data_IF_896059134797
#
_entry.id   IF_896059134797
#
_cell.length_a   1.000
_cell.length_b   1.000
_cell.length_c   1.000
_cell.angle_alpha   90.00
_cell.angle_beta   90.00
_cell.angle_gamma   90.00
#
_symmetry.space_group_name_H-M   'P 1'
#
loop_
_entity.id
_entity.type
_entity.pdbx_description
1 polymer ?
#
# COMPACT_ATOMS: atom_id res chain seq x y z
N UNK A 1 48.23 7.67 -22.40
CA UNK A 1 46.55 6.86 -22.86
C UNK A 1 46.00 7.85 -22.29
N UNK A 2 45.25 9.35 -22.85
CA UNK A 2 44.45 10.16 -22.63
C UNK A 2 44.13 10.86 -23.54
N UNK A 3 43.76 10.60 -24.47
CA UNK A 3 43.30 11.27 -25.92
C UNK A 3 41.86 10.50 -26.76
N UNK A 4 41.26 9.93 -26.30
CA UNK A 4 40.37 8.73 -27.24
C UNK A 4 38.96 8.98 -26.40
N UNK A 5 38.43 9.27 -25.74
CA UNK A 5 37.04 9.67 -24.59
C UNK A 5 36.71 10.54 -25.11
N UNK A 6 36.90 11.76 -25.33
CA UNK A 6 36.31 12.96 -25.77
C UNK A 6 35.24 13.07 -26.88
N UNK A 7 35.69 12.06 -27.49
CA UNK A 7 35.29 12.75 -29.56
C UNK A 7 33.44 11.88 -29.09
N UNK A 8 33.35 10.43 -28.54
CA UNK A 8 32.27 9.97 -28.67
C UNK A 8 30.87 10.47 -27.73
N UNK A 9 31.28 11.31 -26.59
CA UNK A 9 30.37 11.74 -25.97
C UNK A 9 29.62 13.10 -26.26
N UNK A 10 30.23 13.75 -27.17
CA UNK A 10 29.86 14.90 -27.83
C UNK A 10 28.80 14.16 -29.22
N UNK A 11 29.33 13.28 -29.72
CA UNK A 11 28.40 12.67 -30.63
C UNK A 11 26.76 12.43 -30.29
N UNK A 12 27.65 11.75 -28.84
CA UNK A 12 26.19 10.98 -28.13
C UNK A 12 25.20 12.24 -27.94
N UNK A 13 25.75 13.65 -27.39
CA UNK A 13 25.19 14.69 -27.11
C UNK A 13 24.10 15.26 -28.39
N UNK A 14 24.84 15.28 -29.39
CA UNK A 14 24.31 15.64 -30.70
C UNK A 14 23.46 14.74 -31.18
N UNK A 15 23.21 13.62 -31.06
CA UNK A 15 22.36 12.48 -31.44
C UNK A 15 21.03 12.80 -30.58
N UNK A 16 21.08 13.33 -28.65
CA UNK A 16 20.37 12.86 -28.52
C UNK A 16 19.73 14.27 -28.00
N UNK A 17 19.74 15.32 -29.06
CA UNK A 17 19.55 16.74 -29.26
C UNK A 17 18.53 16.66 -30.47
N UNK A 18 18.96 15.72 -30.95
CA UNK A 18 17.92 15.73 -32.54
C UNK A 18 17.14 15.10 -32.10
N UNK A 19 17.26 13.87 -31.14
CA UNK A 19 16.16 13.22 -30.85
C UNK A 19 14.44 13.68 -30.57
N UNK A 20 15.04 14.51 -29.08
CA UNK A 20 14.31 15.42 -28.66
C UNK A 20 13.58 16.68 -29.01
N UNK A 21 14.22 17.58 -30.26
CA UNK A 21 14.02 17.93 -31.37
C UNK A 21 12.64 17.57 -32.36
N UNK A 22 12.89 16.11 -32.36
CA UNK A 22 11.82 15.11 -33.16
C UNK A 22 10.90 14.77 -32.52
N UNK A 23 10.40 14.64 -31.35
CA UNK A 23 9.65 14.52 -30.17
C UNK A 23 9.15 15.75 -29.80
N UNK A 24 9.61 17.42 -30.00
CA UNK A 24 8.98 18.21 -29.98
C UNK A 24 7.83 18.66 -31.10
N UNK A 25 8.16 18.17 -32.13
CA UNK A 25 7.90 18.87 -33.72
C UNK A 25 6.22 17.91 -33.69
N UNK A 26 6.48 16.24 -32.86
CA UNK A 26 5.26 15.68 -32.89
C UNK A 26 4.42 16.09 -31.82
N UNK A 27 4.20 17.15 -31.18
CA UNK A 27 3.36 17.74 -30.24
C UNK A 27 2.59 18.55 -30.32
N UNK A 28 2.96 19.32 -31.07
CA UNK A 28 2.15 21.06 -31.76
C UNK A 28 0.92 20.56 -33.11
N UNK A 29 0.25 19.42 -33.24
CA UNK A 29 -0.27 19.30 -34.28
C UNK A 29 -1.55 18.76 -33.99
N UNK A 30 -2.13 19.28 -32.03
CA UNK A 30 -3.51 18.67 -31.42
C UNK A 30 -3.78 20.07 -30.77
N UNK A 31 -3.99 20.90 -31.51
CA UNK A 31 -5.15 22.08 -30.72
C UNK A 31 -5.46 23.42 -31.47
N UNK A 32 -6.75 22.64 -31.85
CA UNK A 32 -7.38 24.19 -31.86
C UNK A 32 -8.73 23.51 -32.13
N UNK A 33 -9.40 23.91 -30.66
CA UNK A 33 -10.72 24.79 -31.21
C UNK A 33 -12.50 24.37 -31.23
N UNK A 34 -12.56 23.75 -29.73
CA UNK A 34 -14.43 23.93 -30.02
C UNK A 34 -14.83 24.78 -28.94
N UNK A 35 -15.93 25.96 -30.19
CA UNK A 35 -16.95 26.54 -29.31
C UNK A 35 -18.17 26.61 -30.20
N UNK A 36 -19.38 26.02 -30.33
CA UNK A 36 -20.57 26.78 -30.77
C UNK A 36 -21.01 27.73 -31.60
N UNK A 37 -21.89 27.20 -32.80
CA UNK A 37 -22.84 28.20 -33.12
C UNK A 37 -22.85 28.65 -34.46
N UNK A 38 -23.43 27.89 -35.37
CA UNK A 38 -24.26 28.74 -36.21
C UNK A 38 -24.49 27.67 -37.88
N UNK A 39 -25.68 27.51 -38.05
CA UNK A 39 -26.33 26.86 -39.03
C UNK A 39 -26.14 27.37 -40.46
N UNK A 40 -24.89 26.37 -41.04
CA UNK A 40 -25.16 26.78 -42.34
C UNK A 40 -24.66 25.46 -43.20
N UNK A 41 -26.48 25.08 -43.90
CA UNK A 41 -26.43 24.06 -44.67
C UNK A 41 -25.43 24.46 -45.77
N UNK A 42 -24.16 24.08 -46.78
CA UNK A 42 -23.53 23.65 -47.53
C UNK A 42 -24.24 22.25 -47.99
N UNK A 43 -25.34 21.56 -48.55
CA UNK A 43 -25.08 20.35 -49.28
C UNK A 43 -24.23 20.52 -50.65
N UNK A 44 -23.04 19.85 -50.02
CA UNK A 44 -22.60 18.99 -51.33
C UNK A 44 -22.30 17.88 -50.96
N UNK A 45 -23.59 17.40 -52.03
CA UNK A 45 -24.14 15.63 -52.56
C UNK A 45 -22.95 15.39 -53.18
N UNK A 46 -22.02 14.67 -52.38
CA UNK A 46 -20.78 13.98 -52.69
C UNK A 46 -20.59 12.94 -52.20
N UNK A 47 -21.39 11.90 -52.70
CA UNK A 47 -21.37 10.00 -51.98
C UNK A 47 -19.78 9.54 -52.12
N UNK A 48 -19.37 9.47 -50.89
CA UNK A 48 -17.88 9.03 -50.21
C UNK A 48 -18.21 8.08 -51.05
N UNK A 49 -16.80 7.54 -51.63
CA UNK A 49 -16.74 6.01 -52.40
C UNK A 49 -16.74 5.24 -51.47
N UNK A 50 -16.88 4.45 -50.60
CA UNK A 50 -16.76 3.55 -49.98
C UNK A 50 -15.44 2.40 -50.52
N UNK A 51 -14.47 2.25 -49.68
CA UNK A 51 -13.07 1.68 -50.30
C UNK A 51 -12.08 2.66 -50.34
N UNK A 52 -11.74 2.96 -49.24
CA UNK A 52 -10.26 3.40 -48.86
C UNK A 52 -9.23 1.79 -49.05
N UNK A 53 -8.44 0.84 -49.49
CA UNK A 53 -8.13 -0.29 -49.65
C UNK A 53 -7.93 0.35 -48.17
N UNK A 54 -8.09 -0.80 -47.03
CA UNK A 54 -6.80 -0.67 -45.84
C UNK A 54 -5.62 -1.27 -46.37
N UNK A 55 -4.54 -0.01 -45.66
CA UNK A 55 -2.83 -0.48 -46.13
C UNK A 55 -2.92 -2.09 -46.05
N UNK A 56 -2.57 -2.90 -46.35
CA UNK A 56 -2.01 -4.70 -46.34
C UNK A 56 -0.77 -4.37 -45.34
N UNK A 57 -0.09 -3.39 -44.41
CA UNK A 57 0.90 -3.01 -43.36
C UNK A 57 -0.08 -3.20 -42.15
N UNK A 58 -1.14 -2.31 -42.31
CA UNK A 58 -2.42 -1.88 -41.58
C UNK A 58 -2.73 -3.33 -41.26
N UNK A 59 -3.35 -4.07 -41.82
CA UNK A 59 -3.67 -5.55 -41.91
C UNK A 59 -3.00 -6.49 -41.32
N UNK A 60 -1.75 -6.76 -41.59
CA UNK A 60 -0.43 -7.57 -41.31
C UNK A 60 -0.12 -6.82 -39.47
N UNK A 61 -0.31 -5.86 -39.29
CA UNK A 61 -0.15 -5.54 -38.12
C UNK A 61 -1.06 -5.65 -36.80
N UNK A 62 -2.26 -5.26 -37.32
CA UNK A 62 -3.68 -6.02 -36.42
C UNK A 62 -3.72 -7.49 -36.07
N UNK A 63 -2.88 -8.29 -37.14
CA UNK A 63 -3.27 -9.73 -37.54
C UNK A 63 -1.75 -10.36 -36.25
N UNK A 64 -0.40 -9.31 -36.29
CA UNK A 64 0.65 -9.53 -35.39
C UNK A 64 0.14 -9.14 -34.00
N UNK A 65 -0.74 -8.08 -33.64
CA UNK A 65 -1.43 -7.91 -32.50
C UNK A 65 -2.46 -8.80 -31.96
N UNK A 66 -3.01 -9.10 -32.85
CA UNK A 66 -3.97 -10.22 -32.52
C UNK A 66 -3.21 -11.53 -31.84
N UNK A 67 -2.24 -12.13 -32.95
CA UNK A 67 -1.58 -13.13 -32.42
C UNK A 67 -0.60 -13.33 -30.77
N UNK A 68 -0.36 -11.65 -30.72
CA UNK A 68 0.31 -11.64 -29.51
C UNK A 68 -0.43 -11.33 -28.28
N UNK A 69 -1.65 -10.90 -28.91
CA UNK A 69 -2.78 -11.33 -27.33
C UNK A 69 -3.13 -12.56 -27.03
N UNK A 70 -3.22 -13.15 -28.36
CA UNK A 70 -3.95 -14.81 -28.23
C UNK A 70 -2.71 -15.21 -27.20
N UNK A 71 -1.34 -15.17 -28.11
CA UNK A 71 -0.13 -15.70 -27.01
C UNK A 71 -0.44 -15.18 -25.49
N UNK A 72 -0.58 -13.79 -25.29
CA UNK A 72 -0.42 -13.40 -23.92
C UNK A 72 -1.46 -14.32 -23.45
N UNK A 73 -2.83 -14.23 -23.55
CA UNK A 73 -4.21 -14.89 -22.70
C UNK A 73 -3.69 -16.86 -22.69
N UNK A 74 -3.13 -16.69 -23.70
CA UNK A 74 -2.80 -18.58 -23.06
C UNK A 74 -1.62 -18.60 -22.01
N UNK A 75 -0.57 -17.68 -21.71
CA UNK A 75 0.47 -17.59 -20.79
C UNK A 75 -0.31 -16.97 -19.61
N UNK A 76 -1.18 -16.57 -19.65
CA UNK A 76 -1.89 -16.04 -17.75
C UNK A 76 -2.72 -17.06 -17.54
N UNK A 77 -3.63 -17.71 -18.52
CA UNK A 77 -4.07 -19.25 -18.14
C UNK A 77 -3.44 -19.92 -18.33
N UNK A 78 -2.42 -20.33 -18.54
CA UNK A 78 -1.19 -21.59 -17.89
C UNK A 78 -0.85 -20.65 -16.80
N UNK A 79 -0.15 -19.60 -16.17
CA UNK A 79 0.39 -19.43 -15.31
C UNK A 79 -0.81 -19.15 -14.15
N UNK A 80 -2.28 -19.12 -14.37
CA UNK A 80 -2.93 -19.48 -13.40
C UNK A 80 -3.30 -20.51 -12.98
N UNK A 81 -2.96 -21.34 -13.83
CA UNK A 81 -3.25 -22.94 -13.35
C UNK A 81 -2.11 -23.41 -12.63
N UNK A 82 -0.74 -23.46 -13.01
CA UNK A 82 0.28 -23.28 -12.29
C UNK A 82 0.63 -22.82 -10.71
N UNK A 83 -0.24 -21.46 -10.84
CA UNK A 83 -0.02 -20.83 -9.76
C UNK A 83 -1.05 -21.42 -8.93
N UNK A 84 -2.50 -21.80 -9.46
CA UNK A 84 -3.30 -22.60 -8.66
C UNK A 84 -2.97 -23.82 -7.93
N UNK A 85 -2.13 -24.86 -8.85
CA UNK A 85 -1.54 -26.32 -8.30
C UNK A 85 -0.71 -25.91 -7.51
N UNK A 86 -0.04 -24.99 -7.12
CA UNK A 86 0.94 -24.32 -6.06
C UNK A 86 0.23 -24.17 -4.86
N UNK A 87 -0.66 -23.61 -4.89
CA UNK A 87 -1.47 -22.90 -3.79
C UNK A 87 -2.15 -23.69 -3.12
N UNK A 88 -2.68 -24.64 -4.12
CA UNK A 88 -3.44 -26.13 -3.28
C UNK A 88 -2.31 -26.95 -2.49
N UNK A 89 -1.14 -27.12 -3.25
CA UNK A 89 -0.31 -28.10 -2.40
C UNK A 89 0.36 -27.84 -1.67
N UNK A 90 0.65 -26.01 -1.59
CA UNK A 90 1.16 -25.42 -0.50
C UNK A 90 -0.01 -24.83 0.55
N UNK A 91 -1.17 -25.10 0.72
CA UNK A 91 -2.33 -24.16 1.33
C UNK A 91 -1.60 -23.83 3.11
N UNK A 92 -1.60 -25.14 3.63
CA UNK A 92 -1.22 -25.34 4.94
C UNK A 92 -0.21 -24.41 5.53
N UNK A 93 0.82 -24.78 4.30
CA UNK A 93 2.18 -23.89 4.36
C UNK A 93 2.12 -22.45 4.37
N UNK A 94 0.53 -21.79 3.86
CA UNK A 94 0.65 -20.27 3.26
C UNK A 94 -0.37 -19.87 4.67
N UNK A 95 -0.65 -20.78 5.34
CA UNK A 95 -1.44 -20.37 6.26
C UNK A 95 -0.75 -20.47 7.69
N UNK A 96 0.41 -21.54 8.03
CA UNK A 96 1.14 -21.40 8.98
C UNK A 96 1.93 -21.09 8.90
N UNK A 97 3.11 -20.78 7.88
CA UNK A 97 4.23 -19.81 8.09
C UNK A 97 3.99 -18.16 7.44
N UNK A 98 4.10 -17.12 8.16
CA UNK A 98 4.28 -15.99 7.42
C UNK A 98 5.05 -15.62 6.44
N UNK A 99 6.24 -16.19 6.65
CA UNK A 99 7.96 -15.83 5.79
C UNK A 99 7.44 -15.96 4.34
N UNK A 100 6.83 -17.38 4.66
CA UNK A 100 6.25 -17.99 2.99
C UNK A 100 4.75 -17.52 2.40
N UNK A 101 4.10 -16.96 3.52
CA UNK A 101 2.86 -16.17 2.98
C UNK A 101 3.34 -15.00 2.24
N UNK A 102 4.41 -14.49 2.77
CA UNK A 102 4.80 -12.76 2.57
C UNK A 102 5.16 -13.21 0.92
N UNK A 103 6.24 -14.23 1.08
CA UNK A 103 6.47 -14.23 -0.34
C UNK A 103 5.77 -14.72 -1.24
N UNK A 104 5.04 -15.43 -0.89
CA UNK A 104 3.55 -16.10 -2.12
C UNK A 104 3.24 -14.79 -2.43
N UNK A 105 2.57 -13.99 -1.79
CA UNK A 105 1.97 -13.03 -1.76
C UNK A 105 2.58 -11.79 -2.52
N UNK A 106 3.89 -11.61 -2.19
CA UNK A 106 5.04 -10.64 -3.09
C UNK A 106 5.64 -11.29 -4.34
N UNK A 107 5.44 -12.68 -4.60
CA UNK A 107 5.31 -13.08 -6.41
C UNK A 107 4.37 -12.67 -6.88
N UNK A 108 2.79 -12.75 -6.15
CA UNK A 108 1.65 -12.24 -6.69
C UNK A 108 1.55 -10.80 -7.50
N UNK A 109 1.41 -10.08 -6.69
CA UNK A 109 1.52 -8.77 -6.46
C UNK A 109 1.90 -7.77 -8.20
N UNK A 110 3.33 -8.74 -8.81
CA UNK A 110 3.46 -8.26 -10.19
C UNK A 110 2.83 -8.48 -11.51
N UNK A 111 2.29 -9.71 -10.77
CA UNK A 111 1.01 -10.37 -11.79
C UNK A 111 -0.39 -10.00 -11.83
N UNK A 112 -0.56 -8.80 -11.27
CA UNK A 112 -1.82 -8.39 -10.84
C UNK A 112 -2.54 -9.56 -10.27
N UNK A 113 -2.58 -10.59 -9.87
CA UNK A 113 -3.07 -11.29 -9.07
C UNK A 113 -3.27 -11.16 -7.42
N UNK A 114 -4.15 -10.90 -7.17
CA UNK A 114 -4.92 -10.21 -5.52
C UNK A 114 -5.39 -11.51 -4.99
N UNK A 115 -4.84 -12.76 -4.24
CA UNK A 115 -5.63 -13.73 -4.02
C UNK A 115 -6.56 -13.29 -3.13
N UNK A 116 -6.29 -12.62 -2.35
CA UNK A 116 -7.16 -11.63 -0.98
C UNK A 116 -8.35 -11.42 -1.75
N UNK A 117 -8.78 -10.20 -2.63
CA UNK A 117 -9.89 -9.30 -3.51
C UNK A 117 -10.71 -10.93 -3.87
N UNK A 118 -9.94 -11.60 -4.28
CA UNK A 118 -10.53 -12.79 -4.98
C UNK A 118 -12.28 -13.56 -4.31
N UNK A 119 -12.16 -13.43 -2.95
CA UNK A 119 -12.96 -13.99 -1.88
C UNK A 119 -13.99 -13.32 -1.50
N UNK A 120 -13.45 -11.68 -1.89
CA UNK A 120 -15.37 -10.61 -1.36
C UNK A 120 -15.23 -10.63 -2.74
N UNK A 121 -15.61 -10.64 -4.03
CA UNK A 121 -16.25 -11.01 -4.79
C UNK A 121 -16.93 -11.97 -4.71
N UNK A 122 -16.73 -12.92 -4.18
CA UNK A 122 -17.24 -14.46 -4.58
C UNK A 122 -18.44 -14.21 -3.97
N UNK A 123 -18.73 -13.35 -2.98
CA UNK A 123 -19.63 -12.99 -1.99
C UNK A 123 -21.43 -12.54 -3.01
N UNK A 124 -20.69 -11.56 -4.34
CA UNK A 124 -21.41 -10.85 -4.72
C UNK A 124 -21.29 -10.86 -6.26
N UNK A 125 -20.72 -11.83 -6.40
CA UNK A 125 -20.70 -11.79 -8.19
C UNK A 125 -21.43 -13.15 -8.93
N UNK A 126 -21.97 -13.17 -9.67
CA UNK A 126 -22.21 -14.62 -10.55
C UNK A 126 -21.41 -15.52 -11.03
N UNK A 127 -19.68 -14.59 -11.03
CA UNK A 127 -18.74 -15.40 -11.23
C UNK A 127 -17.26 -15.09 -10.47
N UNK A 128 -17.46 -15.69 -9.36
CA UNK A 128 -16.41 -16.15 -8.13
C UNK A 128 -14.98 -16.34 -8.67
N UNK A 129 -14.33 -15.08 -8.62
CA UNK A 129 -13.08 -14.92 -9.08
C UNK A 129 -12.35 -16.08 -8.65
N UNK A 130 -11.33 -16.77 -9.85
CA UNK A 130 -11.07 -18.11 -9.74
C UNK A 130 -9.82 -18.56 -8.33
N UNK A 131 -9.63 -17.82 -7.82
CA UNK A 131 -8.90 -18.08 -6.51
C UNK A 131 -9.49 -18.21 -5.04
N UNK A 132 -11.18 -17.67 -5.56
CA UNK A 132 -11.98 -17.69 -4.17
C UNK A 132 -12.25 -19.19 -4.59
N UNK A 133 -12.30 -20.12 -5.54
CA UNK A 133 -13.15 -21.24 -6.02
C UNK A 133 -12.19 -22.21 -5.52
N UNK A 134 -11.15 -22.43 -6.01
CA UNK A 134 -10.36 -23.42 -5.93
C UNK A 134 -8.68 -23.36 -4.70
N UNK A 135 -8.22 -22.39 -3.89
CA UNK A 135 -8.00 -22.49 -2.84
C UNK A 135 -7.38 -21.88 -2.12
N UNK A 136 -8.14 -20.93 -1.69
CA UNK A 136 -8.21 -20.45 -0.05
C UNK A 136 -9.04 -20.03 0.56
N UNK A 137 -10.48 -20.43 -0.22
CA UNK A 137 -11.45 -20.33 0.70
C UNK A 137 -12.03 -19.45 1.34
N UNK A 138 -13.01 -19.27 2.28
CA UNK A 138 -13.74 -18.20 3.18
C UNK A 138 -12.37 -17.73 3.95
N UNK A 139 -11.25 -18.38 4.25
CA UNK A 139 -10.90 -18.88 5.64
C UNK A 139 -9.56 -17.99 5.41
N UNK A 140 -8.97 -17.47 4.16
CA UNK A 140 -7.83 -16.77 4.24
C UNK A 140 -8.43 -15.09 4.45
N UNK A 141 -9.16 -15.22 3.63
CA UNK A 141 -10.31 -13.59 3.43
C UNK A 141 -10.86 -13.37 4.77
N UNK A 142 -11.23 -13.99 5.23
CA UNK A 142 -11.44 -14.04 6.87
C UNK A 142 -10.75 -13.56 7.62
N UNK A 143 -9.44 -14.67 8.02
CA UNK A 143 -8.78 -14.30 8.39
C UNK A 143 -7.85 -12.52 8.18
N UNK A 144 -8.03 -12.37 7.05
CA UNK A 144 -7.41 -10.77 6.49
C UNK A 144 -8.60 -9.77 7.13
N UNK A 145 -9.48 -10.14 7.04
CA UNK A 145 -10.94 -8.82 7.72
C UNK A 145 -10.77 -9.07 9.02
N UNK A 146 -10.50 -10.22 9.22
CA UNK A 146 -10.71 -10.07 11.18
C UNK A 146 -9.23 -9.48 11.29
N UNK A 147 -8.32 -9.81 10.86
CA UNK A 147 -6.82 -8.97 11.23
C UNK A 147 -7.13 -7.48 11.05
N UNK A 148 -7.64 -6.67 9.54
CA UNK A 148 -8.04 -5.43 9.78
C UNK A 148 -9.03 -4.85 11.11
N UNK A 149 -9.97 -5.83 11.29
CA UNK A 149 -10.56 -5.27 11.91
C UNK A 149 -9.88 -5.07 13.80
N UNK A 150 -8.82 -6.23 13.91
CA UNK A 150 -8.50 -6.13 15.18
C UNK A 150 -7.19 -4.68 15.19
N UNK A 151 -6.60 -4.58 14.37
CA UNK A 151 -5.84 -3.54 14.04
C UNK A 151 -6.53 -2.14 13.91
N UNK A 152 -7.29 -2.46 13.17
CA UNK A 152 -8.09 -1.08 13.62
C UNK A 152 -9.01 -0.79 15.14
N UNK A 153 -8.64 -2.11 15.51
CA UNK A 153 -9.43 -1.67 17.44
C UNK A 153 -8.33 -1.30 17.97
N UNK A 154 -7.02 -2.45 17.99
CA UNK A 154 -5.52 -1.52 18.59
C UNK A 154 -5.47 0.00 18.36
N UNK A 155 -5.39 0.19 16.94
CA UNK A 155 -5.59 1.86 16.97
C UNK A 155 -6.02 2.78 17.65
N UNK A 156 -7.56 2.12 17.64
CA UNK A 156 -8.30 3.34 18.39
C UNK A 156 -8.13 2.79 19.86
N UNK A 157 -8.06 1.55 20.66
CA UNK A 157 -7.58 1.59 21.73
C UNK A 157 -6.56 2.39 22.27
N UNK A 158 -5.30 2.13 21.50
CA UNK A 158 -3.89 3.22 21.53
C UNK A 158 -3.93 4.13 21.95
N UNK A 159 -4.89 4.69 20.99
CA UNK A 159 -5.40 6.40 20.14
C UNK A 159 -5.25 7.41 21.24
N UNK A 160 -5.45 7.08 22.71
CA UNK A 160 -5.51 8.54 23.92
C UNK A 160 -4.26 8.43 24.20
N UNK A 161 -3.02 7.66 23.98
CA UNK A 161 -1.91 7.30 24.40
C UNK A 161 -0.98 7.83 23.23
N UNK A 162 -1.20 7.45 21.99
CA UNK A 162 -0.41 7.69 21.24
C UNK A 162 -0.68 8.52 19.95
N UNK A 163 -2.05 9.80 20.19
CA UNK A 163 -2.35 10.49 19.11
C UNK A 163 -2.55 10.02 18.16
N UNK A 164 -3.17 8.73 17.79
CA UNK A 164 -3.66 8.04 16.77
C UNK A 164 -2.50 7.65 15.55
N UNK A 165 -0.82 7.53 15.89
CA UNK A 165 0.66 7.15 15.65
C UNK A 165 1.15 6.20 16.41
N UNK A 166 1.20 5.11 15.80
CA UNK A 166 2.38 4.03 15.95
C UNK A 166 2.96 3.32 15.48
N UNK A 167 4.26 2.66 15.81
CA UNK A 167 4.91 2.07 14.78
C UNK A 167 4.50 0.58 14.69
N UNK A 168 4.72 0.44 12.86
CA UNK A 168 4.59 -1.02 12.69
C UNK A 168 4.70 -2.48 13.84
N UNK A 169 5.98 -1.69 14.15
CA UNK A 169 6.58 -2.90 15.14
C UNK A 169 5.48 -2.96 16.39
N UNK A 170 5.36 -1.71 17.02
CA UNK A 170 4.39 -1.76 18.43
C UNK A 170 3.08 -2.44 18.25
N UNK A 171 2.78 -1.64 17.06
CA UNK A 171 1.30 -2.32 16.20
C UNK A 171 1.12 -3.68 16.47
N UNK A 172 2.02 -4.23 15.61
CA UNK A 172 2.81 -6.03 15.76
C UNK A 172 2.33 -6.88 16.95
N UNK A 173 3.51 -5.88 17.99
CA UNK A 173 3.15 -6.74 19.42
C UNK A 173 2.33 -6.85 19.56
N UNK A 174 1.45 -5.07 19.54
CA UNK A 174 -0.03 -5.00 20.36
C UNK A 174 -0.79 -6.14 19.88
N UNK A 175 -1.03 -6.30 18.93
CA UNK A 175 -2.12 -7.43 17.65
C UNK A 175 -1.80 -8.51 17.95
N UNK A 176 -0.43 -9.07 17.99
CA UNK A 176 0.02 -10.59 18.80
C UNK A 176 -0.50 -10.52 19.97
N UNK A 177 0.08 -9.85 20.77
CA UNK A 177 -0.38 -10.03 22.15
C UNK A 177 -1.65 -10.05 22.49
N UNK A 178 -2.80 -9.61 21.91
CA UNK A 178 -3.99 -9.32 22.12
C UNK A 178 -4.91 -10.79 21.20
N UNK A 179 -3.99 -11.04 20.35
CA UNK A 179 -4.20 -12.45 19.51
C UNK A 179 -4.36 -13.55 20.78
N UNK A 180 -2.98 -13.70 21.36
CA UNK A 180 -2.76 -14.83 22.35
C UNK A 180 -3.43 -14.49 23.49
N UNK A 181 -4.40 -13.05 23.86
CA UNK A 181 -5.21 -13.52 25.05
C UNK A 181 -6.77 -14.19 24.91
N UNK A 182 -6.87 -13.94 23.73
CA UNK A 182 -8.05 -14.56 23.45
C UNK A 182 -9.22 -13.57 23.60
N UNK A 183 -8.68 -12.50 23.77
CA UNK A 183 -9.34 -11.43 23.57
C UNK A 183 -9.87 -11.17 22.27
N UNK A 184 -9.98 -12.02 21.62
CA UNK A 184 -10.50 -11.25 20.36
C UNK A 184 -11.52 -10.46 20.11
N UNK A 185 -11.31 -9.20 19.43
CA UNK A 185 -12.74 -8.37 19.73
C UNK A 185 -13.73 -8.99 19.47
N UNK A 186 -14.78 -7.84 19.76
CA UNK A 186 -16.64 -8.05 19.69
C UNK A 186 -17.04 -8.93 18.52
N UNK A 187 -16.17 -8.99 17.16
CA UNK A 187 -15.62 -9.49 16.23
C UNK A 187 -15.39 -10.63 16.17
N UNK A 188 -15.34 -11.95 16.87
CA UNK A 188 -15.07 -13.43 16.54
C UNK A 188 -15.58 -13.99 15.28
N UNK A 189 -15.68 -13.42 14.32
CA UNK A 189 -15.69 -13.96 12.80
C UNK A 189 -15.42 -15.91 12.88
N UNK A 190 -14.64 -16.40 13.90
CA UNK A 190 -14.57 -17.84 14.01
C UNK A 190 -15.52 -18.40 14.26
N UNK A 191 -16.54 -17.93 15.57
CA UNK A 191 -17.49 -18.56 15.97
C UNK A 191 -18.81 -18.97 15.38
N UNK A 192 -18.72 -19.93 14.51
CA UNK A 192 -19.76 -20.14 13.42
C UNK A 192 -21.34 -20.09 14.37
N UNK A 193 -22.11 -18.92 13.87
CA UNK A 193 -23.12 -18.69 14.30
C UNK A 193 -24.28 -20.04 13.92
N UNK A 194 -24.25 -21.23 15.00
CA UNK A 194 -25.15 -22.29 14.57
C UNK A 194 -25.70 -22.50 16.40
N UNK A 195 -27.07 -21.72 16.46
CA UNK A 195 -27.66 -21.45 17.78
C UNK A 195 -27.79 -22.93 18.34
N UNK A 196 -28.09 -23.08 19.45
CA UNK A 196 -28.71 -24.43 19.98
C UNK A 196 -27.79 -25.43 20.25
N UNK A 197 -27.38 -26.06 20.59
CA UNK A 197 -27.40 -27.01 22.25
C UNK A 197 -26.33 -26.84 23.19
N UNK A 198 -26.89 -26.61 24.35
CA UNK A 198 -26.67 -26.80 25.71
C UNK A 198 -26.22 -28.48 25.63
N UNK A 199 -24.57 -29.02 25.91
CA UNK A 199 -24.09 -30.27 25.97
C UNK A 199 -22.79 -30.03 26.19
N UNK A 200 -22.47 -29.58 27.84
CA UNK A 200 -20.70 -29.77 28.43
C UNK A 200 -20.26 -30.80 27.91
N UNK A 201 -19.41 -30.71 26.69
CA UNK A 201 -18.03 -31.47 26.68
C UNK A 201 -17.18 -30.90 26.58
N UNK A 202 -16.51 -31.07 27.39
CA UNK A 202 -15.47 -30.57 27.70
C UNK A 202 -13.65 -31.22 26.96
N UNK A 203 -13.10 -29.47 26.50
CA UNK A 203 -11.62 -29.89 26.64
C UNK A 203 -10.77 -30.68 25.47
N UNK A 204 -11.31 -30.67 24.24
CA UNK A 204 -10.34 -31.11 23.51
C UNK A 204 -10.75 -30.56 21.83
N UNK A 205 -11.09 -29.47 21.50
CA UNK A 205 -11.03 -28.71 20.47
C UNK A 205 -9.42 -27.91 20.43
N UNK A 206 -8.30 -28.79 19.46
CA UNK A 206 -7.43 -27.98 19.69
C UNK A 206 -7.45 -26.73 19.27
N UNK A 207 -7.25 -25.66 20.24
CA UNK A 207 -7.37 -24.42 19.34
C UNK A 207 -6.32 -24.40 18.33
N UNK A 208 -7.31 -23.66 17.38
CA UNK A 208 -7.00 -23.72 15.85
C UNK A 208 -5.03 -22.44 15.79
N UNK A 209 -4.26 -23.58 15.48
CA UNK A 209 -3.17 -22.82 15.97
C UNK A 209 -3.33 -21.56 15.75
N UNK A 210 -2.54 -20.71 16.15
CA UNK A 210 -2.70 -19.04 16.40
C UNK A 210 -1.70 -19.09 15.37
N UNK A 211 -2.45 -18.66 14.09
CA UNK A 211 -1.71 -18.39 13.03
C UNK A 211 -0.71 -17.02 13.45
N UNK A 212 0.28 -17.22 12.78
CA UNK A 212 1.64 -16.62 13.25
C UNK A 212 1.60 -15.58 12.59
N UNK A 213 1.17 -13.93 12.97
CA UNK A 213 0.81 -13.03 12.37
C UNK A 213 2.26 -12.05 12.11
N UNK A 214 3.09 -12.16 10.73
CA UNK A 214 3.65 -10.82 10.32
C UNK A 214 3.63 -9.20 10.26
N UNK A 215 4.46 -8.64 9.85
CA UNK A 215 4.70 -7.28 9.94
C UNK A 215 3.66 -6.87 8.47
N UNK A 216 4.27 -7.85 7.43
CA UNK A 216 3.61 -7.66 6.35
C UNK A 216 1.71 -8.27 6.25
N UNK A 217 1.51 -8.74 6.89
CA UNK A 217 -0.29 -9.26 7.39
C UNK A 217 -0.77 -8.09 7.63
N UNK A 218 -0.32 -7.13 8.09
CA UNK A 218 -0.34 -6.40 9.59
C UNK A 218 -0.81 -5.00 8.06
N UNK A 219 0.68 -4.76 7.19
CA UNK A 219 0.58 -3.84 5.92
C UNK A 219 -0.41 -4.27 5.25
N UNK A 220 -0.83 -5.44 4.66
CA UNK A 220 -1.83 -6.08 3.59
C UNK A 220 -3.21 -5.57 4.63
N UNK A 221 -3.46 -6.21 5.82
CA UNK A 221 -4.77 -5.88 6.26
C UNK A 221 -4.85 -4.16 6.04
N UNK A 222 -3.72 -3.49 6.33
CA UNK A 222 -4.28 -1.61 6.33
C UNK A 222 -4.09 -1.09 4.64
N UNK A 223 -3.98 -2.25 4.01
CA UNK A 223 -4.36 -1.77 2.82
C UNK A 223 -5.43 -2.41 2.44
N UNK A 224 -6.23 -3.58 3.02
CA UNK A 224 -7.83 -3.57 3.19
C UNK A 224 -8.80 -2.42 3.57
N UNK A 225 -8.28 -2.08 4.69
CA UNK A 225 -8.84 -0.53 5.63
C UNK A 225 -9.04 0.60 4.39
N UNK A 226 -7.79 1.04 4.00
CA UNK A 226 -7.64 1.82 3.33
C UNK A 226 -9.12 2.23 1.86
N UNK A 227 -9.23 0.84 1.72
CA UNK A 227 -10.68 1.00 0.83
C UNK A 227 -11.74 1.50 1.61
N UNK A 228 -11.56 1.62 2.67
CA UNK A 228 -13.33 2.09 3.72
C UNK A 228 -12.97 3.66 3.71
N UNK A 229 -11.99 4.17 3.25
CA UNK A 229 -11.43 5.76 3.38
C UNK A 229 -10.27 5.73 4.24
N UNK A 230 -10.16 7.14 4.39
CA UNK A 230 -9.00 8.08 4.41
C UNK A 230 -8.51 7.83 5.95
N UNK A 231 -8.97 6.86 6.87
CA UNK A 231 -8.95 6.80 8.10
C UNK A 231 -7.81 5.88 8.82
N UNK A 232 -6.98 5.50 7.63
CA UNK A 232 -5.71 4.44 8.00
C UNK A 232 -4.86 4.42 6.83
N UNK A 233 -3.61 5.28 7.25
CA UNK A 233 -2.58 5.41 6.01
C UNK A 233 -1.25 5.18 6.74
N UNK A 234 0.03 4.49 5.73
CA UNK A 234 1.52 3.99 6.23
C UNK A 234 2.24 5.26 5.94
N UNK A 235 3.23 6.04 6.91
CA UNK A 235 4.24 6.60 6.20
C UNK A 235 5.62 6.20 7.06
N UNK A 236 6.25 6.81 6.15
CA UNK A 236 7.81 5.95 6.43
C UNK A 236 8.10 7.82 6.85
N UNK A 237 8.97 7.53 8.32
CA UNK A 237 9.70 8.73 9.09
C UNK A 237 11.24 7.64 9.38
N UNK A 238 11.78 8.83 8.81
CA UNK A 238 13.24 7.99 9.16
C UNK A 238 13.41 6.24 8.03
N UNK A 239 13.62 5.44 9.33
CA UNK A 239 14.24 4.39 9.10
C UNK A 239 12.81 3.70 9.26
N UNK A 240 11.62 4.10 10.06
CA UNK A 240 10.74 3.72 10.43
C UNK A 240 9.36 3.82 9.97
N UNK A 241 8.68 2.92 9.46
CA UNK A 241 7.61 2.39 8.97
C UNK A 241 6.20 2.89 10.26
N UNK A 242 5.56 3.83 10.09
CA UNK A 242 4.25 4.23 11.37
C UNK A 242 3.20 3.80 10.12
N UNK A 243 2.38 3.85 11.29
CA UNK A 243 0.69 3.72 10.77
C UNK A 243 0.12 4.51 11.74
N UNK A 244 -0.81 5.47 10.74
CA UNK A 244 -1.73 6.47 11.24
C UNK A 244 -3.07 6.05 11.02
N UNK A 245 -4.00 6.21 11.76
CA UNK A 245 -5.28 5.99 12.04
C UNK A 245 -6.14 7.05 12.44
N UNK A 246 -5.97 8.64 12.30
CA UNK A 246 -6.53 9.39 12.16
C UNK A 246 -6.40 10.22 10.75
N UNK A 247 -7.84 10.78 10.54
CA UNK A 247 -8.01 11.35 9.48
C UNK A 247 -7.18 12.94 9.25
N UNK A 248 -5.86 12.91 9.64
CA UNK A 248 -5.46 14.41 10.06
C UNK A 248 -3.81 13.80 9.25
N UNK A 249 -3.65 15.40 8.43
CA UNK A 249 -2.41 15.70 7.56
C UNK A 249 -1.56 16.19 8.61
N UNK A 250 -0.23 15.18 8.41
CA UNK A 250 0.75 15.12 9.08
C UNK A 250 1.85 16.51 8.25
N UNK A 251 1.79 17.58 8.40
CA UNK A 251 2.62 18.91 7.61
C UNK A 251 4.34 18.19 7.55
N UNK A 252 5.08 18.48 6.75
CA UNK A 252 6.35 18.71 6.56
C UNK A 252 7.02 18.37 7.78
N UNK A 253 6.85 19.70 8.30
CA UNK A 253 7.69 20.36 9.48
C UNK A 253 7.08 19.47 10.73
N UNK A 254 5.91 18.71 10.70
CA UNK A 254 5.58 17.35 11.85
C UNK A 254 6.68 15.74 11.32
N UNK A 255 6.75 16.10 10.32
CA UNK A 255 7.44 14.55 9.95
C UNK A 255 9.28 14.87 9.94
N UNK A 256 9.82 16.07 9.69
CA UNK A 256 10.91 16.30 9.98
C UNK A 256 10.74 16.55 11.58
N UNK A 257 10.43 16.67 11.94
CA UNK A 257 10.58 16.69 14.00
C UNK A 257 10.13 15.22 14.41
N UNK A 258 9.79 14.57 14.08
CA UNK A 258 9.50 13.05 13.69
C UNK A 258 10.83 11.90 13.54
N UNK A 259 10.99 12.78 12.26
CA UNK A 259 12.62 12.16 11.73
C UNK A 259 13.76 11.65 12.41
N UNK A 260 13.59 13.09 13.71
CA UNK A 260 14.69 13.83 14.18
C UNK A 260 14.21 12.93 15.84
N UNK A 261 13.28 12.46 16.24
CA UNK A 261 12.94 11.94 17.40
C UNK A 261 13.45 10.34 16.82
N UNK A 262 13.02 9.50 15.20
CA UNK A 262 13.46 8.58 15.29
C UNK A 262 14.90 7.81 14.81
N UNK A 263 15.73 9.31 14.44
CA UNK A 263 17.08 8.98 14.17
C UNK A 263 17.76 8.90 15.20
N UNK A 264 18.64 7.13 15.50
CA UNK A 264 19.21 6.89 16.25
C UNK A 264 20.51 5.96 16.38
N UNK A 265 21.93 5.98 16.77
CA UNK A 265 22.80 5.39 16.73
C UNK A 265 24.23 5.81 17.20
N UNK A 266 24.45 7.31 16.41
CA UNK A 266 25.90 7.53 16.05
C UNK A 266 26.08 8.39 17.38
N UNK A 267 25.13 9.01 18.00
CA UNK A 267 25.04 10.65 18.86
C UNK A 267 24.51 9.97 20.31
N UNK A 268 24.22 9.07 20.94
CA UNK A 268 24.35 9.13 22.25
C UNK A 268 22.99 9.35 22.93
N UNK A 269 22.28 9.16 22.19
CA UNK A 269 20.91 10.21 22.32
C UNK A 269 19.80 9.27 22.89
N UNK A 270 18.79 9.47 23.38
CA UNK A 270 17.53 8.98 23.84
C UNK A 270 16.17 8.49 22.63
N UNK A 271 16.40 7.71 22.12
CA UNK A 271 15.53 7.46 21.05
C UNK A 271 14.07 7.79 21.12
N UNK A 272 13.39 8.93 20.28
CA UNK A 272 12.13 9.25 20.72
C UNK A 272 12.21 10.30 21.85
N UNK A 273 12.93 10.91 22.05
CA UNK A 273 12.86 12.36 22.46
C UNK A 273 13.50 13.36 21.67
N UNK A 274 13.01 14.69 22.26
CA UNK A 274 13.64 15.54 20.76
C UNK A 274 13.32 16.97 21.84
N UNK A 275 14.85 17.57 21.86
CA UNK A 275 14.59 19.09 22.70
C UNK A 275 14.34 20.41 21.43
N UNK A 276 13.97 21.39 21.67
CA UNK A 276 13.91 22.65 20.85
C UNK A 276 15.51 22.83 20.07
N UNK A 277 15.81 23.30 20.89
CA UNK A 277 17.66 23.61 20.37
C UNK A 277 18.05 22.43 19.34
N UNK A 278 17.56 20.91 19.54
CA UNK A 278 18.07 20.09 18.39
C UNK A 278 16.87 20.68 16.92
N UNK A 279 16.03 20.58 17.24
CA UNK A 279 15.67 20.88 16.19
C UNK A 279 15.96 21.99 15.36
N UNK A 280 16.45 22.62 16.16
CA UNK A 280 16.88 23.69 15.40
C UNK A 280 18.26 23.48 14.66
N UNK A 281 18.76 23.07 15.44
CA UNK A 281 20.38 23.31 14.80
C UNK A 281 20.56 22.14 13.96
N UNK A 282 19.46 20.82 13.59
CA UNK A 282 19.66 20.05 12.45
C UNK A 282 18.50 20.06 11.14
N UNK A 283 17.31 21.33 11.52
CA UNK A 283 16.66 21.76 10.80
C UNK A 283 17.03 23.31 10.25
N UNK A 284 17.66 23.81 11.06
CA UNK A 284 18.08 25.32 10.49
C UNK A 284 17.04 26.17 10.78
N UNK A 285 16.09 25.94 11.57
CA UNK A 285 14.89 26.53 11.23
C UNK A 285 14.64 27.43 13.01
N UNK A 286 14.24 29.13 12.89
CA UNK A 286 13.65 29.75 13.51
C UNK A 286 13.21 28.97 14.90
N UNK A 287 13.33 29.93 16.14
CA UNK A 287 12.55 29.58 17.67
C UNK A 287 11.28 29.39 17.49
N UNK A 288 10.33 30.45 16.59
CA UNK A 288 8.92 30.40 16.40
C UNK A 288 8.36 29.48 15.39
N UNK A 289 9.25 29.00 14.45
CA UNK A 289 8.29 27.48 13.77
C UNK A 289 8.88 26.40 14.01
N UNK A 290 9.80 26.08 15.27
CA UNK A 290 10.31 25.03 15.77
C UNK A 290 9.57 24.80 16.95
N UNK A 291 9.02 25.28 17.85
CA UNK A 291 8.23 25.62 18.80
C UNK A 291 6.42 25.63 18.22
N UNK A 292 6.52 26.06 16.92
CA UNK A 292 5.06 25.75 16.46
C UNK A 292 4.60 24.46 16.19
N UNK A 293 6.02 23.44 15.51
CA UNK A 293 5.76 22.50 15.32
C UNK A 293 5.44 21.36 16.31
N UNK A 294 6.35 21.88 17.25
CA UNK A 294 6.40 20.95 18.35
C UNK A 294 5.15 21.26 19.35
N UNK A 295 4.51 22.40 19.16
CA UNK A 295 2.96 23.02 20.11
C UNK A 295 2.15 22.12 19.52
N UNK A 296 2.06 21.99 17.99
CA UNK A 296 1.06 21.31 16.91
C UNK A 296 0.99 20.17 17.27
N UNK A 297 2.38 19.38 17.92
CA UNK A 297 2.38 17.53 17.84
C UNK A 297 1.71 17.66 19.27
N UNK A 298 1.97 18.33 20.72
CA UNK A 298 1.30 18.16 21.84
C UNK A 298 0.04 18.28 21.53
N UNK A 299 -0.45 19.65 20.86
CA UNK A 299 -1.99 19.61 20.95
C UNK A 299 -3.01 18.62 20.77
N UNK A 300 -2.09 17.61 19.38
CA UNK A 300 -2.43 16.54 18.46
C UNK A 300 -2.82 15.18 19.40
N UNK A 301 -1.55 15.00 20.30
CA UNK A 301 -1.56 13.94 21.86
C UNK A 301 -0.36 13.56 20.96
N UNK A 302 0.44 13.59 19.63
CA UNK A 302 1.17 12.77 19.27
C UNK A 302 2.53 13.13 19.69
N UNK A 303 3.25 14.05 20.43
CA UNK A 303 4.25 14.17 21.60
C UNK A 303 3.59 14.30 22.97
N UNK A 304 4.43 14.02 24.05
CA UNK A 304 4.18 14.15 25.58
C UNK A 304 5.62 15.03 25.93
N UNK A 305 4.71 16.16 26.60
CA UNK A 305 5.98 17.22 27.39
C UNK A 305 6.50 16.70 28.97
N UNK A 306 7.78 16.58 28.70
CA UNK A 306 8.53 16.75 29.56
C UNK A 306 9.45 17.65 30.19
N UNK A 307 9.07 18.01 31.72
CA UNK A 307 9.56 19.33 32.31
C UNK A 307 10.42 18.99 33.49
N UNK A 308 11.62 18.77 33.08
CA UNK A 308 12.83 18.19 33.99
C UNK A 308 13.62 19.67 34.36
N UNK A 309 13.97 20.08 35.81
CA UNK A 309 14.76 21.02 36.25
C UNK A 309 16.21 20.99 35.77
N UNK A 310 16.63 19.77 35.34
CA UNK A 310 18.03 19.95 34.96
C UNK A 310 18.03 19.36 33.30
N UNK A 311 16.89 18.99 32.73
CA UNK A 311 17.04 18.89 31.17
C UNK A 311 16.43 20.03 30.41
N UNK A 312 15.40 20.67 31.14
CA UNK A 312 14.82 21.62 30.40
C UNK A 312 13.38 21.25 30.19
N UNK A 313 12.69 21.52 29.17
CA UNK A 313 11.65 21.01 28.31
C UNK A 313 11.97 20.15 27.27
N UNK A 314 11.24 18.68 27.48
CA UNK A 314 11.45 17.78 26.63
C UNK A 314 10.49 16.95 25.82
N UNK A 315 10.59 16.84 24.89
CA UNK A 315 9.62 16.10 24.40
C UNK A 315 9.75 14.80 23.54
N UNK A 316 8.58 13.93 24.13
CA UNK A 316 8.80 12.66 23.35
C UNK A 316 7.76 11.78 22.74
N UNK A 317 8.12 11.09 22.16
CA UNK A 317 6.87 10.72 21.01
C UNK A 317 7.04 9.47 21.37
N UNK A 318 5.55 8.57 21.16
CA UNK A 318 5.40 7.20 21.54
C UNK A 318 5.81 6.43 20.57
N UNK A 319 6.36 5.24 20.64
CA UNK A 319 6.83 4.08 19.86
C UNK A 319 5.36 3.21 19.19
#
# INVERSE_FOLDING_TARGET
RRAGVGRNAAAIAAARRKKVAEAAAARDVIDYGGQSGDSVEISFGETMPADIPEDPFQKKSREIAESTLESAKYLIEKLQKEVSSFAQKHADDIRNDPAFRAEFLRMCAPLGIDPLAAASQAASSSNPSFWSRTLFGSDMSDFYYGLSVRVAETCLATRSQNGGIISLCELHKLVVERERRGVGGRFNFNKNATGNKLVERERNKKSSPIRKISEEDILTALSKLTNLGDGFRTITVGNSTMVLSVPQELDNDHMEVMRIAQDDVESGRTLGMVKLNEVMSVTGWDEVRANRALDLLLARGMAWLDIDGVRGKTFWFPR
#
